data_IF_711426967665
#
_entry.id   IF_711426967665
#
_cell.length_a   1.000
_cell.length_b   1.000
_cell.length_c   1.000
_cell.angle_alpha   90.00
_cell.angle_beta   90.00
_cell.angle_gamma   90.00
#
_symmetry.space_group_name_H-M   'P 1'
#
loop_
_entity.id
_entity.type
_entity.pdbx_description
1 polymer ?
#
# COMPACT_ATOMS: atom_id res chain seq x y z
N UNK A 1 27.44 59.41 18.57
CA UNK A 1 28.59 59.74 19.29
C UNK A 1 30.09 59.72 19.07
N UNK A 2 30.27 60.21 18.42
CA UNK A 2 32.00 60.00 18.01
C UNK A 2 32.38 61.12 17.69
N UNK A 3 32.76 62.04 18.33
CA UNK A 3 32.89 63.70 17.77
C UNK A 3 34.79 63.37 17.22
N UNK A 4 34.33 63.95 15.79
CA UNK A 4 35.80 63.84 14.74
C UNK A 4 35.71 65.54 14.20
N UNK A 5 36.47 66.45 15.26
CA UNK A 5 36.64 67.52 15.04
C UNK A 5 37.44 67.67 13.62
N UNK A 6 36.90 68.92 13.14
CA UNK A 6 37.05 69.26 12.01
C UNK A 6 38.89 70.30 12.00
N UNK A 7 39.84 69.16 11.69
CA UNK A 7 41.17 70.02 11.10
C UNK A 7 41.12 71.17 10.72
N UNK A 8 41.51 72.22 11.33
CA UNK A 8 41.70 73.22 10.09
C UNK A 8 43.37 72.93 9.45
N UNK A 9 43.08 72.27 8.42
CA UNK A 9 44.35 72.88 7.40
C UNK A 9 44.41 73.90 6.75
N UNK A 10 44.55 75.11 7.68
CA UNK A 10 45.13 76.12 6.95
C UNK A 10 46.60 76.40 6.44
N UNK A 11 46.28 76.86 5.28
CA UNK A 11 47.36 77.83 4.59
C UNK A 11 49.04 76.69 5.14
N UNK A 12 49.59 76.36 4.60
CA UNK A 12 50.98 76.05 4.31
C UNK A 12 51.81 75.58 3.43
N UNK A 13 50.63 75.83 2.25
CA UNK A 13 51.43 75.53 0.39
C UNK A 13 52.07 76.53 -0.53
N UNK A 14 51.64 77.86 0.41
CA UNK A 14 52.39 78.96 -0.84
C UNK A 14 53.78 79.49 0.05
N UNK A 15 54.36 79.35 1.31
CA UNK A 15 55.38 79.71 1.68
C UNK A 15 56.47 78.53 1.60
N UNK A 16 56.46 77.32 1.70
CA UNK A 16 57.52 76.60 1.24
C UNK A 16 58.43 76.99 -0.29
N UNK A 17 57.55 77.12 -1.16
CA UNK A 17 57.89 77.35 -2.63
C UNK A 17 59.33 78.75 -2.60
N UNK A 18 58.70 79.40 -1.47
CA UNK A 18 59.91 80.88 -1.95
C UNK A 18 60.95 80.43 -0.67
N UNK A 19 61.37 79.34 0.27
CA UNK A 19 61.93 79.42 0.92
C UNK A 19 62.87 77.68 0.92
N UNK A 20 62.85 77.14 -0.36
CA UNK A 20 63.16 76.48 -1.29
C UNK A 20 64.27 76.73 -2.18
N UNK A 21 63.75 77.67 -2.73
CA UNK A 21 64.91 77.95 -3.79
C UNK A 21 66.01 78.82 -3.12
N UNK A 22 65.56 79.93 -1.92
CA UNK A 22 66.49 79.97 -0.92
C UNK A 22 67.66 79.21 -0.70
N UNK A 23 66.73 77.95 0.45
CA UNK A 23 67.80 77.03 0.96
C UNK A 23 69.10 76.30 -0.25
N UNK A 24 68.57 76.14 -1.68
CA UNK A 24 69.00 76.18 -2.68
C UNK A 24 70.08 76.65 -2.99
N UNK A 25 69.90 77.46 -3.01
CA UNK A 25 70.91 78.50 -3.03
C UNK A 25 72.43 79.09 -1.99
N UNK A 26 71.97 78.66 -0.67
CA UNK A 26 72.56 78.85 0.10
C UNK A 26 73.73 77.77 0.43
N UNK A 27 73.08 76.59 -0.12
CA UNK A 27 73.75 75.28 -0.27
C UNK A 27 74.95 75.08 -1.01
N UNK A 28 75.03 76.14 -2.13
CA UNK A 28 75.68 75.86 -3.17
C UNK A 28 76.51 76.80 -3.10
N UNK A 29 77.33 77.72 -2.08
CA UNK A 29 78.00 79.35 -2.24
C UNK A 29 79.60 78.37 -2.53
N UNK A 30 79.84 76.86 -2.11
CA UNK A 30 81.00 76.52 -2.88
C UNK A 30 80.93 76.00 -4.17
N UNK A 31 79.69 75.49 -4.92
CA UNK A 31 79.72 75.66 -5.92
C UNK A 31 79.65 76.56 -6.84
N UNK A 32 79.36 78.15 -6.51
CA UNK A 32 79.19 79.34 -7.03
C UNK A 32 80.44 80.06 -7.05
N UNK A 33 81.52 79.05 -6.32
CA UNK A 33 82.82 79.76 -6.31
C UNK A 33 83.55 78.86 -7.62
N UNK A 34 83.27 77.72 -7.52
CA UNK A 34 83.77 76.46 -8.10
C UNK A 34 83.48 76.76 -9.71
N UNK A 35 82.13 77.67 -10.00
CA UNK A 35 81.82 77.71 -11.70
C UNK A 35 82.32 79.77 -11.64
N UNK A 36 82.59 79.91 -11.09
CA UNK A 36 83.71 81.31 -11.36
C UNK A 36 85.35 80.73 -11.86
N UNK A 37 85.78 80.05 -10.90
CA UNK A 37 87.26 79.47 -11.77
C UNK A 37 86.81 78.20 -12.89
N UNK A 38 85.79 78.23 -13.45
CA UNK A 38 85.62 77.28 -14.72
C UNK A 38 85.76 78.03 -16.18
N UNK A 39 86.43 77.26 -16.73
CA UNK A 39 86.82 78.15 -18.38
C UNK A 39 84.98 78.35 -18.82
N UNK A 40 84.80 79.71 -19.75
CA UNK A 40 83.59 79.75 -19.94
C UNK A 40 83.04 78.84 -21.01
N UNK A 41 83.69 77.90 -21.28
CA UNK A 41 83.05 76.96 -21.98
C UNK A 41 82.26 75.98 -21.40
N UNK A 42 82.67 75.30 -20.12
CA UNK A 42 82.70 74.38 -19.61
C UNK A 42 80.90 74.97 -18.80
N UNK A 43 80.85 76.32 -18.45
CA UNK A 43 80.06 77.29 -17.49
C UNK A 43 78.46 77.08 -18.29
N UNK A 44 79.23 77.36 -19.92
CA UNK A 44 78.30 77.38 -20.79
C UNK A 44 77.37 76.03 -20.78
N UNK A 45 78.26 74.81 -21.18
CA UNK A 45 77.73 73.57 -21.17
C UNK A 45 77.11 72.92 -20.23
N UNK A 46 77.63 73.39 -19.07
CA UNK A 46 76.94 73.01 -17.68
C UNK A 46 75.22 73.86 -16.98
N UNK A 47 75.25 75.59 -17.87
CA UNK A 47 74.48 75.83 -17.66
C UNK A 47 72.90 75.10 -18.87
N UNK A 48 73.56 74.58 -20.17
CA UNK A 48 72.83 74.46 -21.22
C UNK A 48 72.35 72.67 -20.47
N UNK A 49 72.96 72.06 -19.95
CA UNK A 49 72.65 70.69 -19.47
C UNK A 49 71.54 70.78 -18.49
N UNK A 50 71.82 71.91 -17.15
CA UNK A 50 70.63 72.35 -16.39
C UNK A 50 69.22 72.79 -17.36
N UNK A 51 69.43 73.62 -18.09
CA UNK A 51 68.23 73.92 -18.58
C UNK A 51 67.75 72.94 -19.73
N UNK A 52 68.31 71.47 -20.29
CA UNK A 52 67.63 70.55 -20.82
C UNK A 52 67.25 69.44 -20.20
N UNK A 53 67.81 69.86 -18.74
CA UNK A 53 66.78 69.00 -17.58
C UNK A 53 66.04 69.60 -17.20
N UNK A 54 65.77 70.69 -16.89
CA UNK A 54 64.28 71.19 -16.20
C UNK A 54 63.26 71.10 -17.45
N UNK A 55 63.72 71.77 -18.81
CA UNK A 55 62.82 71.23 -19.51
C UNK A 55 62.11 69.52 -19.80
N UNK A 56 63.16 68.48 -19.77
CA UNK A 56 62.47 67.34 -19.38
C UNK A 56 62.37 66.98 -18.17
N UNK A 57 62.27 67.55 -17.11
CA UNK A 57 62.17 66.79 -15.70
C UNK A 57 60.75 66.68 -15.85
N UNK A 58 59.87 67.31 -16.30
CA UNK A 58 57.67 66.82 -16.28
C UNK A 58 57.90 66.17 -16.84
N UNK A 59 58.15 65.74 -18.20
CA UNK A 59 58.25 64.56 -19.02
C UNK A 59 58.43 63.10 -18.82
N UNK A 60 59.68 63.03 -18.37
CA UNK A 60 60.57 62.12 -17.18
C UNK A 60 59.34 61.22 -16.27
N UNK A 61 58.91 62.91 -15.54
CA UNK A 61 58.45 62.54 -13.97
C UNK A 61 56.85 62.26 -14.62
N UNK A 62 56.43 62.12 -15.57
CA UNK A 62 55.07 61.64 -15.84
C UNK A 62 55.14 60.24 -16.18
N UNK A 63 56.62 60.07 -17.22
CA UNK A 63 56.92 58.40 -17.70
C UNK A 63 57.18 58.12 -16.41
N UNK A 64 57.84 58.13 -15.54
CA UNK A 64 58.04 57.22 -14.24
C UNK A 64 56.73 57.26 -13.36
N UNK A 65 55.85 58.04 -13.31
CA UNK A 65 54.82 57.57 -13.21
C UNK A 65 53.80 56.85 -13.54
N UNK A 66 53.68 56.77 -15.08
CA UNK A 66 53.45 55.73 -15.93
C UNK A 66 54.26 54.42 -15.81
N UNK A 67 55.07 54.29 -15.71
CA UNK A 67 55.86 53.01 -15.95
C UNK A 67 55.39 52.30 -13.70
N UNK A 68 55.95 53.38 -13.20
CA UNK A 68 55.45 53.18 -11.54
C UNK A 68 53.93 52.32 -11.33
N UNK A 69 52.71 53.00 -11.67
CA UNK A 69 51.39 52.79 -11.62
C UNK A 69 50.93 51.46 -12.39
N UNK A 70 51.72 51.18 -14.22
CA UNK A 70 51.40 49.96 -14.53
C UNK A 70 52.16 49.13 -13.62
N UNK A 71 53.58 49.03 -12.74
CA UNK A 71 54.46 48.02 -12.36
C UNK A 71 53.25 47.56 -11.23
N UNK A 72 52.48 49.13 -10.23
CA UNK A 72 51.69 48.05 -9.18
C UNK A 72 50.50 47.66 -9.84
N UNK A 73 49.61 47.79 -10.50
CA UNK A 73 48.83 46.95 -11.35
C UNK A 73 49.22 46.04 -11.71
N UNK A 74 50.16 45.84 -12.14
CA UNK A 74 50.62 44.36 -12.54
C UNK A 74 51.33 43.44 -11.06
N UNK A 75 51.81 44.00 -10.17
CA UNK A 75 51.92 43.34 -8.92
C UNK A 75 50.47 43.23 -8.26
N UNK A 76 49.27 43.93 -8.18
CA UNK A 76 48.21 43.57 -7.78
C UNK A 76 47.68 42.90 -8.67
N UNK A 77 47.44 42.70 -9.98
CA UNK A 77 47.09 42.05 -10.91
C UNK A 77 47.37 40.31 -10.43
N UNK A 78 48.47 40.29 -10.54
CA UNK A 78 49.42 38.84 -9.67
C UNK A 78 48.89 38.20 -8.32
N UNK A 79 48.67 39.29 -7.13
CA UNK A 79 48.15 38.68 -6.28
C UNK A 79 46.97 38.46 -6.24
N UNK A 80 46.02 39.13 -6.97
CA UNK A 80 44.80 38.83 -7.21
C UNK A 80 44.31 37.26 -7.72
N UNK A 81 45.31 37.44 -9.01
CA UNK A 81 45.43 36.27 -9.48
C UNK A 81 45.45 34.95 -8.87
N UNK A 82 46.55 34.80 -7.67
CA UNK A 82 46.72 34.23 -7.20
C UNK A 82 45.50 33.69 -6.04
N UNK A 83 44.38 35.02 -5.15
CA UNK A 83 44.05 34.76 -4.04
C UNK A 83 42.82 34.08 -5.18
N UNK A 84 42.21 34.13 -6.20
CA UNK A 84 41.31 34.19 -7.07
C UNK A 84 41.08 32.27 -7.31
N UNK A 85 42.77 32.28 -7.52
CA UNK A 85 42.75 30.80 -8.04
C UNK A 85 42.65 29.80 -6.92
N UNK A 86 43.06 30.56 -5.31
CA UNK A 86 42.89 29.89 -4.40
C UNK A 86 41.68 29.12 -3.93
N UNK A 87 40.80 30.11 -3.89
CA UNK A 87 39.26 30.40 -3.79
C UNK A 87 38.44 30.02 -4.76
N UNK A 88 38.68 29.36 -5.97
CA UNK A 88 38.22 28.87 -6.90
C UNK A 88 38.79 27.39 -6.34
N UNK A 89 39.89 27.04 -6.28
CA UNK A 89 40.14 25.63 -5.74
C UNK A 89 39.29 25.44 -4.10
N UNK A 90 39.32 25.71 -3.38
CA UNK A 90 38.44 25.61 -2.10
C UNK A 90 37.34 25.31 -2.35
N UNK A 91 36.72 26.56 -3.01
CA UNK A 91 34.95 25.70 -3.51
C UNK A 91 34.87 25.06 -3.99
N UNK A 92 35.57 24.62 -5.06
CA UNK A 92 35.64 23.09 -5.79
C UNK A 92 35.55 22.16 -4.59
N UNK A 93 36.95 22.01 -3.82
CA UNK A 93 37.01 21.02 -2.76
C UNK A 93 36.04 21.00 -2.23
N UNK A 94 34.90 22.16 -1.42
CA UNK A 94 34.05 22.07 -1.28
C UNK A 94 32.78 21.76 -1.15
N UNK A 95 32.40 22.01 -2.56
CA UNK A 95 31.00 21.22 -3.27
C UNK A 95 31.72 20.06 -3.36
N UNK A 96 32.44 19.49 -3.78
CA UNK A 96 33.33 18.15 -3.93
C UNK A 96 32.99 17.27 -2.46
N UNK A 97 32.92 17.77 -1.01
CA UNK A 97 33.08 17.87 -0.17
C UNK A 97 31.34 17.18 0.34
N UNK A 98 30.77 18.15 -0.02
CA UNK A 98 29.20 18.22 -0.01
C UNK A 98 28.29 17.22 -0.72
N UNK A 99 29.07 16.79 -1.92
CA UNK A 99 27.92 15.96 -2.59
C UNK A 99 28.63 14.35 -2.34
N UNK A 100 29.71 14.56 -1.92
CA UNK A 100 30.39 13.00 -0.84
C UNK A 100 29.26 12.87 0.22
N UNK A 101 28.81 13.66 0.81
CA UNK A 101 28.21 13.84 1.90
C UNK A 101 26.93 13.52 1.71
N UNK A 102 26.60 13.85 0.88
CA UNK A 102 25.19 14.03 -0.36
C UNK A 102 24.73 12.49 -0.20
N UNK A 103 25.84 11.66 -1.19
CA UNK A 103 25.74 10.78 -1.74
C UNK A 103 25.95 9.74 -0.20
N UNK A 104 26.51 9.87 0.95
CA UNK A 104 27.12 8.47 1.83
C UNK A 104 25.62 8.58 2.67
N UNK A 105 24.27 9.69 2.41
CA UNK A 105 23.22 9.83 3.43
C UNK A 105 22.25 9.03 2.20
N UNK A 106 22.46 8.91 1.15
CA UNK A 106 21.74 8.57 0.11
C UNK A 106 21.88 7.14 -0.04
N UNK A 107 23.27 6.82 -0.08
CA UNK A 107 24.05 5.09 0.15
C UNK A 107 23.22 4.65 1.08
N UNK A 108 23.46 5.14 2.70
CA UNK A 108 22.72 4.54 3.81
C UNK A 108 21.45 4.13 3.88
N UNK A 109 20.65 4.96 3.35
CA UNK A 109 18.81 4.96 3.24
C UNK A 109 18.63 4.09 2.04
N UNK A 110 19.36 3.46 0.64
CA UNK A 110 19.14 3.21 -0.09
C UNK A 110 19.18 1.77 0.59
N UNK A 111 20.68 1.47 1.18
CA UNK A 111 21.23 0.02 2.06
C UNK A 111 20.62 -0.19 3.11
N UNK A 112 19.77 0.83 3.78
CA UNK A 112 18.51 0.67 4.92
C UNK A 112 17.42 0.02 4.35
N UNK A 113 16.82 0.51 3.15
CA UNK A 113 15.78 -0.23 2.65
C UNK A 113 16.06 -1.25 2.37
N UNK A 114 17.09 -2.06 1.54
CA UNK A 114 17.27 -2.51 0.65
C UNK A 114 17.58 -4.12 2.22
N UNK A 115 17.87 -3.79 2.73
CA UNK A 115 18.06 -4.55 4.31
C UNK A 115 16.48 -4.55 4.88
N UNK A 116 16.12 -3.98 4.68
CA UNK A 116 14.67 -4.09 5.21
C UNK A 116 13.92 -4.74 4.94
N UNK A 117 13.63 -4.39 3.23
CA UNK A 117 12.96 -5.36 2.16
C UNK A 117 13.38 -6.57 2.37
N UNK A 118 14.30 -7.13 2.71
CA UNK A 118 15.25 -8.65 2.58
C UNK A 118 14.36 -9.39 3.91
N UNK A 119 14.66 -8.40 5.03
CA UNK A 119 14.45 -9.03 6.57
C UNK A 119 12.66 -8.87 6.47
N UNK A 120 11.87 -8.24 5.77
CA UNK A 120 10.52 -7.99 5.42
C UNK A 120 10.50 -9.23 5.12
N UNK A 121 10.47 -9.71 3.61
CA UNK A 121 10.69 -10.62 2.67
C UNK A 121 9.89 -11.81 3.87
N UNK A 122 11.74 -12.55 4.28
CA UNK A 122 11.84 -13.17 5.89
C UNK A 122 10.57 -13.81 6.31
N UNK A 123 10.36 -12.39 7.13
CA UNK A 123 9.33 -12.31 8.20
C UNK A 123 8.08 -12.85 7.70
N UNK A 124 7.64 -12.40 6.50
CA UNK A 124 6.29 -13.08 5.62
C UNK A 124 6.18 -14.18 5.40
N UNK A 125 7.58 -14.83 5.31
CA UNK A 125 7.38 -16.48 4.72
C UNK A 125 7.28 -17.38 6.52
N UNK A 126 8.11 -17.01 7.49
CA UNK A 126 8.34 -17.41 8.83
C UNK A 126 6.57 -17.50 9.28
N UNK A 127 6.24 -16.04 8.95
CA UNK A 127 4.94 -15.77 9.57
C UNK A 127 3.54 -16.60 8.79
N UNK A 128 4.29 -16.94 7.17
CA UNK A 128 2.91 -17.59 6.49
C UNK A 128 3.05 -18.84 7.22
N UNK A 129 4.25 -19.67 7.25
CA UNK A 129 4.49 -21.03 7.94
C UNK A 129 3.79 -21.26 9.05
N UNK A 130 4.19 -19.88 10.12
CA UNK A 130 3.51 -20.23 11.23
C UNK A 130 1.99 -20.53 11.46
N UNK A 131 1.56 -18.86 10.70
CA UNK A 131 -0.52 -19.14 10.59
C UNK A 131 -0.71 -20.46 9.79
N UNK A 132 0.03 -21.02 9.11
CA UNK A 132 -0.46 -23.08 8.06
C UNK A 132 -0.48 -23.61 9.28
N UNK A 133 0.37 -23.55 10.16
CA UNK A 133 0.97 -24.61 11.48
C UNK A 133 -0.12 -24.38 12.53
N UNK A 134 -0.40 -23.10 12.52
CA UNK A 134 -1.06 -22.93 13.91
C UNK A 134 -2.47 -23.10 13.53
N UNK A 135 -2.90 -23.05 12.01
CA UNK A 135 -4.45 -23.36 11.76
C UNK A 135 -5.19 -25.10 11.73
N UNK A 136 -3.71 -25.83 11.12
CA UNK A 136 -4.01 -26.99 11.31
C UNK A 136 -3.73 -27.76 12.27
N UNK A 137 -3.22 -26.93 13.66
CA UNK A 137 -2.89 -27.53 14.85
C UNK A 137 -4.38 -27.31 15.66
N UNK A 138 -4.16 -26.23 15.92
CA UNK A 138 -5.91 -25.52 16.53
C UNK A 138 -7.15 -25.17 16.09
N UNK A 139 -7.00 -24.33 14.91
CA UNK A 139 -8.31 -24.34 14.20
C UNK A 139 -9.42 -25.77 13.57
N UNK A 140 -8.52 -26.20 12.68
CA UNK A 140 -9.12 -27.22 11.93
C UNK A 140 -8.66 -28.19 12.66
N UNK A 141 -9.10 -29.72 13.35
CA UNK A 141 -8.98 -31.05 12.93
C UNK A 141 -10.05 -31.98 12.12
N UNK A 142 -9.15 -32.20 10.60
CA UNK A 142 -9.70 -32.51 9.69
C UNK A 142 -10.00 -33.82 10.24
N UNK A 143 -9.49 -34.93 11.17
CA UNK A 143 -9.71 -35.72 11.50
C UNK A 143 -11.15 -36.06 12.51
N UNK A 144 -11.17 -35.15 13.68
CA UNK A 144 -12.20 -34.71 14.11
C UNK A 144 -13.84 -34.39 13.45
N UNK A 145 -13.42 -33.16 12.73
CA UNK A 145 -14.54 -32.72 11.94
C UNK A 145 -15.02 -34.13 10.73
N UNK A 146 -14.15 -35.46 10.03
CA UNK A 146 -14.21 -36.37 8.93
C UNK A 146 -15.06 -37.38 10.04
N UNK A 147 -15.02 -37.40 11.16
CA UNK A 147 -15.69 -38.49 12.20
C UNK A 147 -17.32 -38.23 12.18
N UNK A 148 -16.98 -36.48 13.16
CA UNK A 148 -18.37 -36.11 12.95
C UNK A 148 -19.25 -36.17 11.84
N UNK A 149 -18.59 -35.65 10.90
CA UNK A 149 -19.74 -35.75 9.43
C UNK A 149 -20.04 -37.59 9.38
N UNK A 150 -19.24 -38.18 9.33
CA UNK A 150 -19.58 -39.75 9.63
C UNK A 150 -20.46 -40.12 10.47
N UNK A 151 -20.62 -39.92 11.58
CA UNK A 151 -21.48 -39.88 12.86
C UNK A 151 -22.71 -39.16 12.55
N UNK A 152 -23.18 -38.42 11.84
CA UNK A 152 -23.85 -37.57 11.03
C UNK A 152 -24.65 -38.14 10.03
N UNK A 153 -23.61 -38.97 8.95
CA UNK A 153 -24.26 -39.73 8.07
C UNK A 153 -24.78 -40.66 8.73
N UNK A 154 -24.36 -41.32 9.38
CA UNK A 154 -24.53 -42.93 10.18
C UNK A 154 -25.78 -42.52 10.85
N UNK A 155 -26.01 -41.88 11.63
CA UNK A 155 -27.24 -41.31 12.40
C UNK A 155 -28.57 -40.66 11.44
N UNK A 156 -28.41 -40.36 10.25
CA UNK A 156 -29.44 -39.92 8.93
C UNK A 156 -29.48 -40.85 8.43
N UNK A 157 -29.06 -42.11 8.31
CA UNK A 157 -29.40 -43.13 7.24
C UNK A 157 -30.23 -44.52 8.59
N UNK A 158 -29.67 -44.31 9.66
CA UNK A 158 -30.67 -45.06 10.90
C UNK A 158 -31.99 -44.30 11.00
N UNK A 159 -32.32 -43.40 11.26
CA UNK A 159 -33.50 -42.20 11.11
C UNK A 159 -34.34 -42.44 10.05
N UNK A 160 -33.45 -42.57 8.86
CA UNK A 160 -34.32 -42.62 7.91
C UNK A 160 -34.65 -44.37 7.78
N UNK A 161 -34.06 -45.03 7.66
CA UNK A 161 -34.53 -47.13 8.15
C UNK A 161 -35.54 -47.01 8.93
N UNK A 162 -35.32 -46.18 10.21
CA UNK A 162 -36.43 -46.14 10.96
C UNK A 162 -37.78 -45.59 10.31
N UNK A 163 -37.77 -44.51 9.67
CA UNK A 163 -39.03 -43.75 9.28
C UNK A 163 -39.77 -44.37 8.02
N UNK A 164 -38.91 -45.38 7.17
CA UNK A 164 -39.34 -46.04 6.48
C UNK A 164 -39.80 -47.22 6.68
N UNK A 165 -39.33 -47.96 7.77
CA UNK A 165 -40.17 -49.30 8.59
C UNK A 165 -41.76 -48.72 9.24
N UNK A 166 -41.50 -47.60 9.94
CA UNK A 166 -42.63 -47.02 10.30
C UNK A 166 -44.04 -46.47 9.58
N UNK A 167 -43.00 -45.69 8.20
CA UNK A 167 -44.65 -45.85 7.15
C UNK A 167 -44.69 -46.74 6.48
N UNK A 168 -43.81 -48.36 6.68
CA UNK A 168 -44.45 -49.56 5.58
C UNK A 168 -45.65 -50.08 7.06
N UNK A 169 -45.42 -50.21 8.30
CA UNK A 169 -46.15 -50.62 9.35
C UNK A 169 -47.19 -49.91 9.22
N UNK A 170 -47.62 -48.53 9.46
CA UNK A 170 -48.93 -47.52 8.97
C UNK A 170 -49.40 -47.29 7.80
N UNK A 171 -48.34 -48.25 6.62
CA UNK A 171 -49.39 -48.49 5.27
C UNK A 171 -50.27 -49.48 5.49
N UNK A 172 -49.44 -51.02 5.90
CA UNK A 172 -50.23 -52.08 5.93
C UNK A 172 -51.28 -52.17 7.14
N UNK A 173 -50.93 -51.06 8.39
CA UNK A 173 -52.09 -51.19 9.02
C UNK A 173 -53.11 -50.32 8.28
N UNK A 174 -53.18 -49.20 7.46
CA UNK A 174 -54.16 -48.71 7.35
C UNK A 174 -54.92 -48.99 6.12
N UNK A 175 -54.49 -50.31 4.98
CA UNK A 175 -54.51 -51.40 4.25
C UNK A 175 -55.45 -51.77 5.02
N UNK A 176 -55.26 -52.43 6.11
CA UNK A 176 -56.07 -53.35 6.80
C UNK A 176 -57.22 -53.27 7.57
N UNK A 177 -57.20 -51.76 7.97
CA UNK A 177 -58.45 -51.51 8.10
C UNK A 177 -59.06 -50.86 7.34
N UNK A 178 -58.46 -50.50 6.35
CA UNK A 178 -59.94 -50.29 4.85
C UNK A 178 -60.10 -51.49 4.42
N UNK A 179 -59.94 -52.13 4.49
CA UNK A 179 -59.94 -53.81 4.54
C UNK A 179 -61.28 -53.66 4.93
N UNK A 180 -61.03 -54.06 6.38
CA UNK A 180 -62.13 -54.50 7.51
C UNK A 180 -63.36 -53.45 6.96
N UNK A 181 -63.47 -51.80 6.75
CA UNK A 181 -63.84 -51.18 6.94
C UNK A 181 -64.99 -51.30 5.92
N UNK A 182 -64.33 -51.64 4.77
CA UNK A 182 -65.13 -52.33 3.18
C UNK A 182 -65.57 -53.10 3.18
N UNK A 183 -65.10 -54.51 4.58
CA UNK A 183 -66.28 -55.34 4.57
C UNK A 183 -67.35 -55.20 5.58
N UNK A 184 -67.02 -54.39 6.35
CA UNK A 184 -68.31 -53.90 7.71
C UNK A 184 -69.27 -52.84 6.96
N UNK A 185 -69.34 -52.04 5.78
CA UNK A 185 -69.54 -51.57 4.77
C UNK A 185 -70.54 -52.36 3.83
N UNK A 186 -69.61 -53.58 3.31
CA UNK A 186 -70.02 -54.79 2.47
C UNK A 186 -71.70 -55.63 3.22
N UNK A 187 -71.32 -55.74 4.52
CA UNK A 187 -71.90 -56.02 4.89
C UNK A 187 -73.60 -55.55 5.67
N UNK A 188 -73.18 -54.50 6.19
CA UNK A 188 -74.17 -53.61 5.87
C UNK A 188 -75.84 -53.52 5.20
N UNK A 189 -74.85 -53.22 4.23
CA UNK A 189 -75.98 -53.19 2.66
C UNK A 189 -76.42 -54.65 2.67
N UNK A 190 -75.79 -55.77 2.82
CA UNK A 190 -76.19 -56.70 2.46
C UNK A 190 -77.31 -57.04 3.39
N UNK A 191 -77.02 -56.67 5.05
CA UNK A 191 -78.09 -56.86 5.81
C UNK A 191 -79.27 -56.06 5.69
N UNK A 192 -79.50 -54.65 5.03
CA UNK A 192 -80.67 -54.18 4.65
C UNK A 192 -81.40 -55.16 3.30
N UNK A 193 -80.57 -55.55 2.50
CA UNK A 193 -81.26 -56.52 1.42
C UNK A 193 -81.51 -58.16 1.34
N UNK A 194 -81.78 -58.32 2.70
CA UNK A 194 -82.20 -59.80 2.97
C UNK A 194 -83.82 -59.92 2.71
N UNK A 195 -84.13 -59.06 2.09
CA UNK A 195 -85.64 -59.52 1.60
C UNK A 195 -85.34 -59.91 0.28
N UNK A 196 -84.24 -59.47 -0.51
CA UNK A 196 -83.93 -60.45 -1.87
C UNK A 196 -83.06 -61.48 -2.05
N UNK A 197 -83.54 -62.47 -0.33
CA UNK A 197 -82.86 -63.75 -0.10
C UNK A 197 -84.06 -64.64 -0.92
N UNK A 198 -83.69 -65.82 -1.29
CA UNK A 198 -84.31 -66.97 -1.95
C UNK A 198 -85.26 -67.89 -1.11
N UNK A 199 -86.62 -67.78 -1.14
CA UNK A 199 -87.31 -69.03 0.08
C UNK A 199 -87.37 -70.12 -1.11
N UNK A 200 -88.62 -71.12 -0.30
CA UNK A 200 -88.39 -72.43 -0.49
C UNK A 200 -89.69 -72.40 -2.02
N UNK A 201 -90.20 -71.38 -1.75
CA UNK A 201 -91.35 -71.10 -3.06
C UNK A 201 -90.94 -70.02 -4.37
N UNK A 202 -89.88 -69.07 -3.80
CA UNK A 202 -89.81 -67.90 -4.48
C UNK A 202 -87.71 -67.95 -4.65
N UNK A 203 -87.47 -68.02 -5.99
CA UNK A 203 -85.95 -67.97 -5.98
C UNK A 203 -85.40 -66.01 -6.16
N UNK A 204 -85.03 -65.65 -5.00
CA UNK A 204 -84.04 -64.60 -4.84
C UNK A 204 -83.40 -63.64 -6.10
N UNK A 205 -83.58 -62.39 -5.98
CA UNK A 205 -82.53 -61.64 -7.30
C UNK A 205 -81.41 -62.36 -7.79
N UNK A 206 -80.08 -62.72 -6.78
CA UNK A 206 -78.88 -63.50 -6.95
C UNK A 206 -78.67 -64.69 -6.80
N UNK A 207 -80.61 -65.27 -7.19
CA UNK A 207 -80.31 -67.09 -7.70
C UNK A 207 -81.26 -67.27 -8.62
N UNK A 208 -81.25 -66.59 -9.83
CA UNK A 208 -82.04 -66.82 -10.73
C UNK A 208 -81.94 -68.14 -11.34
N UNK A 209 -83.00 -68.82 -11.56
CA UNK A 209 -82.56 -69.98 -12.72
C UNK A 209 -81.53 -69.78 -13.87
N UNK A 210 -81.66 -68.33 -14.28
CA UNK A 210 -81.09 -68.27 -15.79
C UNK A 210 -79.75 -68.10 -15.17
N UNK A 211 -79.00 -67.94 -14.24
CA UNK A 211 -77.86 -67.01 -13.96
C UNK A 211 -76.99 -68.62 -13.41
N UNK A 212 -76.97 -69.78 -14.15
CA UNK A 212 -76.20 -71.08 -13.20
C UNK A 212 -74.88 -70.76 -13.96
N UNK A 213 -74.26 -70.16 -14.53
CA UNK A 213 -72.84 -70.41 -15.19
C UNK A 213 -72.01 -69.03 -14.30
N UNK A 214 -72.58 -67.92 -14.07
CA UNK A 214 -71.79 -67.36 -13.47
C UNK A 214 -72.38 -66.36 -12.25
N UNK A 215 -72.89 -66.81 -11.26
CA UNK A 215 -73.39 -66.01 -9.64
C UNK A 215 -72.28 -64.73 -9.33
N UNK A 216 -72.99 -63.87 -9.05
CA UNK A 216 -72.27 -62.46 -8.83
C UNK A 216 -71.50 -63.31 -7.33
N UNK A 217 -71.05 -62.85 -7.60
CA UNK A 217 -69.65 -63.03 -6.07
C UNK A 217 -69.15 -61.64 -5.76
N UNK A 218 -68.51 -61.84 -4.55
CA UNK A 218 -68.43 -60.35 -4.09
C UNK A 218 -67.22 -60.79 -2.94
N UNK A 219 -66.00 -60.77 -3.00
CA UNK A 219 -64.86 -61.49 -2.09
C UNK A 219 -65.20 -62.80 -1.86
N UNK A 220 -64.87 -63.41 -3.28
CA UNK A 220 -64.53 -64.68 -3.50
C UNK A 220 -65.76 -66.05 -3.25
N UNK A 221 -66.78 -65.21 -2.85
CA UNK A 221 -68.23 -65.91 -2.34
C UNK A 221 -69.18 -64.96 -3.38
N UNK A 222 -70.14 -66.31 -3.34
CA UNK A 222 -71.42 -65.72 -4.09
C UNK A 222 -72.57 -65.28 -3.49
N UNK A 223 -73.01 -63.82 -3.35
CA UNK A 223 -73.95 -62.84 -2.94
C UNK A 223 -74.90 -63.32 -1.98
N UNK A 224 -75.65 -64.68 -2.49
CA UNK A 224 -76.52 -65.15 -2.25
C UNK A 224 -75.78 -66.31 -0.82
N UNK A 225 -74.79 -66.30 -0.80
CA UNK A 225 -74.51 -67.21 0.78
C UNK A 225 -73.56 -66.09 1.70
N UNK A 226 -73.46 -64.98 1.26
CA UNK A 226 -73.39 -63.57 2.34
C UNK A 226 -74.62 -63.14 3.13
N UNK A 227 -75.83 -62.92 2.02
CA UNK A 227 -77.06 -62.88 2.74
C UNK A 227 -77.45 -63.75 3.33
N UNK A 228 -77.38 -64.90 3.16
CA UNK A 228 -77.98 -66.29 4.38
C UNK A 228 -77.42 -66.29 5.82
N UNK A 229 -75.65 -65.81 5.87
CA UNK A 229 -74.53 -65.42 6.69
C UNK A 229 -75.09 -64.68 7.92
N UNK A 230 -75.60 -63.44 6.67
CA UNK A 230 -75.86 -62.32 7.58
C UNK A 230 -77.02 -62.56 8.30
N UNK A 231 -78.16 -62.83 7.35
CA UNK A 231 -79.54 -63.42 8.03
C UNK A 231 -79.87 -64.08 8.99
N UNK A 232 -78.64 -65.38 9.07
CA UNK A 232 -78.79 -66.14 10.11
C UNK A 232 -78.23 -65.32 11.40
N UNK A 233 -76.94 -64.21 11.29
CA UNK A 233 -76.32 -64.07 12.48
C UNK A 233 -77.31 -63.23 13.08
N UNK A 234 -78.17 -62.15 12.08
CA UNK A 234 -79.16 -61.43 12.75
C UNK A 234 -80.45 -62.53 13.49
N UNK A 235 -81.02 -63.64 12.94
CA UNK A 235 -81.79 -64.39 13.57
C UNK A 235 -81.42 -64.83 14.87
N UNK A 236 -79.70 -65.22 14.95
CA UNK A 236 -79.29 -65.67 16.17
C UNK A 236 -79.18 -64.46 17.16
N UNK A 237 -79.03 -63.38 17.03
CA UNK A 237 -78.58 -62.38 17.73
C UNK A 237 -80.11 -62.22 18.11
N UNK A 238 -81.27 -61.91 17.17
CA UNK A 238 -82.85 -61.71 17.79
C UNK A 238 -83.48 -63.16 18.56
N UNK A 239 -82.75 -64.39 18.38
CA UNK A 239 -83.07 -65.68 19.39
C UNK A 239 -82.47 -65.68 20.65
N UNK A 240 -81.13 -65.16 20.93
CA UNK A 240 -80.58 -65.21 22.15
C UNK A 240 -81.42 -64.21 23.26
N UNK A 241 -82.03 -65.37 24.74
CA UNK A 241 -82.45 -64.64 25.53
C UNK A 241 -81.66 -63.34 26.06
#
# INVERSE_FOLDING_TARGET
MADEEPQESEKHEEEDQATGLLYLLHRNESSFRFAQDMPGIVLVGLLDSLEKREQSAKVERVAALTIQSSARRMMCGIVHGTDRKAAITLERLYRGHLGRLAFEVKQEERDAQTRRAFWDCNATLVQKLWRGFHSRKHAHNFYLRKAYLTSVMTRGLEVRSELEAHYRSMSELEESKMEHEKIERFENVIGSLHHMLSTASCSGVYNSPYNLSNPQTAFGLPIESHLRNVAKVLYLLLAAP
#
